data_IF_107672394366
#
_entry.id   IF_107672394366
#
_cell.length_a   1.000
_cell.length_b   1.000
_cell.length_c   1.000
_cell.angle_alpha   90.00
_cell.angle_beta   90.00
_cell.angle_gamma   90.00
#
_symmetry.space_group_name_H-M   'P 1'
#
loop_
_entity.id
_entity.type
_entity.pdbx_description
1 polymer ?
#
# COMPACT_ATOMS: atom_id res chain seq x y z
N UNK A 1 -12.31 11.79 3.41
CA UNK A 1 -11.39 12.79 2.13
C UNK A 1 -12.06 12.50 1.22
N UNK A 2 -11.40 11.47 0.52
CA UNK A 2 -12.22 11.28 -1.11
C UNK A 2 -13.75 11.78 -0.87
N UNK A 3 -14.50 11.20 -0.16
CA UNK A 3 -16.20 10.77 -0.16
C UNK A 3 -16.53 12.85 -0.30
N UNK A 4 -15.81 13.18 0.81
CA UNK A 4 -15.65 14.99 0.44
C UNK A 4 -14.89 15.33 -1.12
N UNK A 5 -13.93 15.17 -1.43
CA UNK A 5 -13.53 15.60 -2.82
C UNK A 5 -14.65 15.51 -3.73
N UNK A 6 -15.10 14.30 -3.30
CA UNK A 6 -16.08 13.66 -5.09
C UNK A 6 -17.65 14.25 -4.67
N UNK A 7 -18.17 14.46 -3.28
CA UNK A 7 -19.34 15.40 -3.16
C UNK A 7 -19.58 16.85 -3.11
N UNK A 8 -18.16 17.76 -4.14
CA UNK A 8 -18.05 19.02 -4.35
C UNK A 8 -18.07 19.77 -2.46
N UNK A 9 -18.09 18.80 -1.44
CA UNK A 9 -18.09 19.88 -0.11
C UNK A 9 -16.19 19.99 -0.17
N UNK A 10 -16.67 21.11 0.65
CA UNK A 10 -15.10 21.09 1.55
C UNK A 10 -14.64 21.00 3.00
N UNK A 11 -15.93 20.07 3.23
CA UNK A 11 -16.01 19.76 4.77
C UNK A 11 -15.77 18.54 5.56
N UNK A 12 -14.44 17.99 5.82
CA UNK A 12 -14.53 17.05 6.25
C UNK A 12 -15.47 15.89 7.23
N UNK A 13 -16.65 15.47 6.78
CA UNK A 13 -17.03 14.76 8.17
C UNK A 13 -16.25 13.83 8.63
N UNK A 14 -16.59 13.56 10.07
CA UNK A 14 -15.25 12.36 10.87
C UNK A 14 -16.26 11.61 10.69
N UNK A 15 -15.36 10.41 10.46
CA UNK A 15 -16.11 8.88 10.15
C UNK A 15 -15.30 7.92 11.74
N UNK A 16 -15.96 6.93 12.45
CA UNK A 16 -16.12 6.76 13.15
C UNK A 16 -15.66 4.85 13.30
N UNK A 17 -15.97 4.50 11.78
CA UNK A 17 -15.67 2.75 11.92
C UNK A 17 -15.15 2.72 10.72
N UNK A 18 -14.01 2.57 11.14
CA UNK A 18 -12.92 1.78 10.12
C UNK A 18 -11.81 1.31 10.58
N UNK A 19 -11.79 0.28 9.44
CA UNK A 19 -10.32 -0.74 9.65
C UNK A 19 -10.05 -0.99 8.14
N UNK A 20 -8.75 -1.12 8.64
CA UNK A 20 -7.87 -0.98 7.26
C UNK A 20 -5.98 -1.70 7.95
N UNK A 21 -5.71 -2.15 7.10
CA UNK A 21 -4.13 -2.89 7.43
C UNK A 21 -3.42 -2.03 7.02
N UNK A 22 -3.55 -0.61 6.54
CA UNK A 22 -3.09 0.35 6.04
C UNK A 22 -3.02 1.41 7.19
N UNK A 23 -2.44 1.05 8.83
CA UNK A 23 -3.23 1.82 9.85
C UNK A 23 -2.54 2.92 10.45
N UNK A 24 -0.76 3.04 9.47
CA UNK A 24 -0.33 4.56 9.98
C UNK A 24 -1.48 5.91 9.04
N UNK A 25 -2.16 4.99 8.33
CA UNK A 25 -2.92 6.45 7.88
C UNK A 25 -4.34 6.44 8.20
N UNK A 26 -4.86 5.50 9.11
CA UNK A 26 -5.87 5.36 9.82
C UNK A 26 -6.25 6.60 10.42
N UNK A 27 -7.07 7.63 9.96
CA UNK A 27 -7.65 8.79 11.07
C UNK A 27 -8.61 8.67 10.88
N UNK A 28 -10.21 8.66 11.70
CA UNK A 28 -11.33 9.32 11.63
C UNK A 28 -11.60 10.84 11.44
N UNK A 29 -10.55 11.62 11.92
CA UNK A 29 -10.97 13.29 12.29
C UNK A 29 -9.43 13.69 11.66
N UNK A 30 -9.30 13.64 10.23
CA UNK A 30 -8.02 14.35 10.02
C UNK A 30 -7.51 15.80 10.77
N UNK A 31 -6.83 15.88 10.62
CA UNK A 31 -6.48 17.51 11.28
C UNK A 31 -5.78 18.34 9.59
N UNK A 32 -6.54 19.18 9.50
CA UNK A 32 -6.78 20.26 8.44
C UNK A 32 -6.77 19.53 7.35
N UNK A 33 -8.16 18.79 7.56
CA UNK A 33 -8.45 17.89 6.68
C UNK A 33 -9.35 18.70 5.11
N UNK A 34 -9.96 19.85 6.12
CA UNK A 34 -10.50 20.79 4.91
C UNK A 34 -9.63 21.56 3.95
N UNK A 35 -8.75 22.22 4.91
CA UNK A 35 -7.57 22.14 4.14
C UNK A 35 -6.96 21.64 3.03
N UNK A 36 -6.85 20.62 2.97
CA UNK A 36 -6.23 19.56 1.81
C UNK A 36 -7.62 19.23 0.95
N UNK A 37 -8.89 19.18 1.31
CA UNK A 37 -9.90 19.23 0.56
C UNK A 37 -9.83 20.67 -0.50
N UNK A 38 -9.61 21.45 -0.04
CA UNK A 38 -9.71 22.31 -0.63
C UNK A 38 -8.48 22.77 -1.67
N UNK A 39 -7.18 22.66 -1.05
CA UNK A 39 -6.01 22.50 -2.08
C UNK A 39 -6.31 21.40 -2.59
N UNK A 40 -6.46 20.53 -2.95
CA UNK A 40 -7.42 19.18 -3.89
C UNK A 40 -7.89 19.88 -4.67
N UNK A 41 -8.98 20.73 -4.47
CA UNK A 41 -9.60 21.09 -5.70
C UNK A 41 -9.42 22.65 -6.44
N UNK A 42 -8.41 22.93 -5.44
CA UNK A 42 -8.06 24.31 -6.11
C UNK A 42 -6.80 23.77 -7.31
N UNK A 43 -5.76 23.12 -6.92
CA UNK A 43 -4.72 22.44 -7.88
C UNK A 43 -5.53 21.15 -9.09
N UNK A 44 -6.69 20.29 -8.92
CA UNK A 44 -6.94 19.58 -9.59
C UNK A 44 -6.25 18.02 -9.10
N UNK A 45 -6.29 17.84 -7.95
CA UNK A 45 -5.72 16.15 -7.63
C UNK A 45 -6.37 15.75 -7.71
N UNK A 46 -6.01 14.61 -8.09
CA UNK A 46 -6.74 13.24 -7.87
C UNK A 46 -6.59 12.43 -7.03
N UNK A 47 -7.36 11.78 -6.62
CA UNK A 47 -7.67 11.26 -5.60
C UNK A 47 -8.10 9.89 -5.87
N UNK A 48 -8.27 8.91 -5.08
CA UNK A 48 -7.90 7.44 -5.97
C UNK A 48 -8.18 6.25 -4.29
N UNK A 49 -9.15 5.63 -4.15
CA UNK A 49 -9.58 4.94 -3.04
C UNK A 49 -8.84 3.37 -3.11
N UNK A 50 -8.36 2.81 -2.57
CA UNK A 50 -7.52 1.00 -2.95
C UNK A 50 -8.68 0.41 -1.72
N UNK A 51 -8.69 -1.16 -2.12
CA UNK A 51 -8.75 -2.07 -0.90
C UNK A 51 -8.44 -2.42 -0.62
N UNK A 52 -8.17 -3.45 0.88
CA UNK A 52 -7.50 -4.18 1.27
C UNK A 52 -6.43 -5.20 1.00
N UNK A 53 -7.06 -5.56 -0.30
CA UNK A 53 -6.32 -6.92 -1.03
C UNK A 53 -5.34 -6.04 -1.99
N UNK A 54 -5.83 -4.78 -2.51
CA UNK A 54 -4.80 -4.18 -3.42
C UNK A 54 -3.84 -3.75 -3.01
N UNK A 55 -4.24 -3.27 -1.17
CA UNK A 55 -2.49 -2.90 -0.69
C UNK A 55 -2.12 -4.28 -0.49
N UNK A 56 -2.14 -5.02 0.03
CA UNK A 56 -1.34 -6.17 0.22
C UNK A 56 -0.99 -6.93 -1.05
N UNK A 57 -1.84 -6.99 -2.08
CA UNK A 57 -0.89 -7.37 -3.48
C UNK A 57 0.06 -6.35 -3.75
N UNK A 58 -0.20 -4.89 -3.79
CA UNK A 58 0.62 -3.95 -4.02
C UNK A 58 2.17 -3.78 -3.16
N UNK A 59 2.07 -4.28 -1.62
CA UNK A 59 3.13 -4.45 -0.53
C UNK A 59 4.09 -5.97 -1.24
N UNK A 60 3.43 -6.78 -1.90
CA UNK A 60 4.09 -7.95 -2.09
C UNK A 60 4.67 -7.42 -3.39
N UNK A 61 4.22 -6.78 -4.56
CA UNK A 61 4.62 -6.21 -5.75
C UNK A 61 5.96 -5.77 -5.15
N UNK A 62 5.85 -5.01 -4.22
CA UNK A 62 7.22 -3.73 -4.29
C UNK A 62 7.94 -4.52 -3.18
N UNK A 63 8.23 -5.55 -2.74
CA UNK A 63 8.66 -6.61 -1.88
C UNK A 63 9.35 -7.30 -2.91
N UNK A 64 8.59 -7.76 -3.93
CA UNK A 64 9.45 -8.51 -4.92
C UNK A 64 10.84 -7.49 -6.05
N UNK A 65 10.34 -6.49 -5.87
CA UNK A 65 11.50 -5.87 -6.64
C UNK A 65 12.20 -5.15 -5.50
N UNK A 66 12.72 -5.73 -4.02
CA UNK A 66 13.48 -5.23 -3.51
C UNK A 66 12.95 -4.07 -1.97
N UNK A 67 11.76 -3.32 -2.41
CA UNK A 67 11.10 -2.26 -1.76
C UNK A 67 9.98 -3.09 -0.78
N UNK A 68 10.71 -3.36 0.44
CA UNK A 68 10.32 -3.24 1.39
C UNK A 68 8.91 -2.40 2.52
N UNK A 69 7.54 -2.42 2.28
CA UNK A 69 7.11 -0.78 2.79
C UNK A 69 6.18 -1.64 3.45
N UNK A 70 5.72 -0.14 4.21
CA UNK A 70 4.46 -1.07 5.26
C UNK A 70 3.15 -0.85 4.29
N UNK A 71 2.39 -1.45 4.72
CA UNK A 71 0.96 -1.14 3.96
C UNK A 71 0.44 0.16 3.40
N UNK A 72 0.15 1.15 4.39
CA UNK A 72 -0.15 2.53 4.07
C UNK A 72 0.90 3.00 2.85
N UNK A 73 2.10 2.93 2.60
CA UNK A 73 2.84 3.36 1.63
C UNK A 73 2.72 2.24 0.30
N UNK A 74 2.26 1.17 0.54
CA UNK A 74 1.94 0.35 -0.79
C UNK A 74 0.56 0.71 -1.27
N UNK A 75 -0.15 1.82 -0.42
CA UNK A 75 -1.54 2.05 -1.51
C UNK A 75 -1.25 2.83 -2.54
N UNK A 76 -0.38 3.69 -2.48
CA UNK A 76 -0.05 4.79 -3.81
C UNK A 76 -0.14 3.38 -4.87
N UNK A 77 0.67 2.92 -5.28
CA UNK A 77 1.08 2.01 -5.88
C UNK A 77 -0.19 1.32 -6.93
N UNK A 78 -1.05 0.92 -5.92
CA UNK A 78 -2.35 0.73 -6.96
C UNK A 78 -3.12 1.56 -7.16
N UNK A 79 -3.23 2.71 -6.79
CA UNK A 79 -4.26 3.74 -6.91
C UNK A 79 -3.45 4.40 -8.24
N UNK A 80 -2.21 4.64 -8.48
CA UNK A 80 -1.50 5.25 -9.75
C UNK A 80 -2.07 4.19 -10.85
N UNK A 81 -2.13 2.84 -10.52
CA UNK A 81 -2.66 1.92 -11.33
C UNK A 81 -4.08 1.88 -11.62
N UNK A 82 -5.05 1.90 -11.03
CA UNK A 82 -6.09 2.79 -10.93
C UNK A 82 -6.17 3.88 -11.97
N UNK A 83 -5.36 4.73 -11.47
CA UNK A 83 -5.53 6.13 -12.50
C UNK A 83 -5.01 5.97 -13.86
N UNK A 84 -3.92 5.02 -14.01
CA UNK A 84 -3.50 4.82 -15.10
C UNK A 84 -4.72 4.26 -16.34
N UNK A 85 -5.00 3.07 -15.65
CA UNK A 85 -6.28 2.42 -16.41
C UNK A 85 -7.52 3.15 -16.62
N UNK A 86 -8.22 4.52 -15.92
CA UNK A 86 -9.04 5.29 -16.11
C UNK A 86 -8.53 6.39 -16.91
N UNK A 87 -6.99 6.28 -17.77
CA UNK A 87 -6.39 7.24 -18.45
C UNK A 87 -6.45 8.80 -17.83
N UNK A 88 -6.66 8.99 -16.45
CA UNK A 88 -6.36 10.34 -15.56
C UNK A 88 -4.34 10.34 -15.69
N UNK A 89 -3.79 9.31 -15.88
CA UNK A 89 -2.20 8.89 -16.12
C UNK A 89 -1.72 9.01 -17.33
N UNK A 90 -1.19 9.70 -18.23
CA UNK A 90 -0.85 9.63 -19.62
C UNK A 90 0.25 8.66 -19.73
N UNK A 91 -0.08 7.84 -21.02
CA UNK A 91 1.12 6.88 -21.46
C UNK A 91 2.29 8.26 -21.64
N UNK A 92 3.26 7.01 -21.28
CA UNK A 92 4.67 8.00 -21.25
C UNK A 92 4.69 9.35 -20.24
N UNK A 93 4.11 9.21 -19.52
CA UNK A 93 4.49 10.12 -18.29
C UNK A 93 5.00 9.66 -16.98
N UNK A 94 6.42 10.36 -16.76
CA UNK A 94 6.84 10.09 -15.39
C UNK A 94 6.34 9.99 -14.02
N UNK A 95 5.73 9.56 -13.14
CA UNK A 95 5.30 9.03 -12.06
C UNK A 95 6.14 8.78 -10.66
N UNK A 96 6.51 10.06 -10.02
CA UNK A 96 7.02 9.42 -8.57
C UNK A 96 6.03 9.35 -7.20
N UNK A 97 6.54 7.87 -6.83
CA UNK A 97 5.63 7.46 -6.02
C UNK A 97 6.84 7.58 -4.56
N UNK A 98 5.94 8.28 -3.55
CA UNK A 98 6.29 8.52 -2.41
C UNK A 98 6.34 6.99 -1.35
N UNK A 99 7.52 6.74 -1.30
CA UNK A 99 7.52 5.47 -0.10
C UNK A 99 7.77 5.36 1.34
N UNK A 100 6.50 6.14 2.31
CA UNK A 100 6.99 6.68 3.39
C UNK A 100 7.05 6.70 4.70
N UNK A 101 7.10 4.94 4.66
CA UNK A 101 7.35 4.16 5.82
C UNK A 101 8.18 2.14 5.20
N UNK A 102 8.58 2.18 5.97
CA UNK A 102 9.74 0.51 6.25
C UNK A 102 8.38 -0.71 6.65
N UNK A 103 8.43 -1.50 5.74
CA UNK A 103 7.40 -2.44 6.58
C UNK A 103 7.54 -3.50 7.60
N UNK A 104 9.17 -3.17 8.26
CA UNK A 104 9.37 -3.43 9.97
C UNK A 104 8.64 -2.31 10.84
N UNK A 105 7.70 -1.36 10.53
CA UNK A 105 6.83 -0.77 11.10
C UNK A 105 5.98 -1.71 11.50
N UNK A 106 5.34 -2.20 10.60
CA UNK A 106 3.52 -3.05 10.61
C UNK A 106 3.90 -4.24 10.53
N UNK A 107 4.57 -5.31 11.43
CA UNK A 107 4.85 -6.32 11.02
C UNK A 107 3.67 -7.62 11.09
N UNK A 108 2.44 -6.92 11.58
CA UNK A 108 1.59 -7.95 11.81
C UNK A 108 0.73 -8.14 10.29
N UNK A 109 1.21 -7.13 9.41
CA UNK A 109 0.58 -7.87 8.10
C UNK A 109 0.71 -8.76 8.05
N UNK A 110 2.03 -9.21 7.95
CA UNK A 110 2.35 -10.73 7.60
C UNK A 110 1.05 -12.05 8.38
N UNK A 111 0.65 -11.66 8.98
CA UNK A 111 -0.55 -12.85 9.14
C UNK A 111 -1.03 -13.10 8.13
N UNK A 112 -1.39 -11.88 7.02
CA UNK A 112 -2.11 -12.42 5.84
C UNK A 112 -1.29 -13.01 4.55
N UNK A 113 0.12 -13.33 4.69
CA UNK A 113 0.76 -13.94 4.09
C UNK A 113 0.58 -15.21 4.71
N UNK A 114 1.09 -16.35 3.36
CA UNK A 114 1.08 -17.23 3.75
C UNK A 114 2.58 -17.82 3.59
N UNK A 115 3.08 -17.83 4.55
CA UNK A 115 4.26 -17.84 4.22
C UNK A 115 5.20 -19.20 4.63
N UNK A 116 5.26 -19.99 3.33
CA UNK A 116 6.03 -21.51 3.49
C UNK A 116 7.58 -20.85 4.19
N UNK A 117 7.08 -21.70 5.69
CA UNK A 117 8.44 -21.87 6.60
C UNK A 117 8.80 -23.19 6.76
N UNK A 118 10.19 -22.98 6.37
CA UNK A 118 11.15 -24.29 6.56
C UNK A 118 11.56 -24.76 7.83
N UNK A 119 11.13 -25.59 8.41
CA UNK A 119 11.67 -26.23 9.90
C UNK A 119 12.63 -27.19 9.06
N UNK A 120 14.40 -26.85 10.10
CA UNK A 120 15.26 -27.33 9.81
C UNK A 120 16.26 -27.21 11.24
N UNK A 121 17.05 -28.11 11.36
CA UNK A 121 17.84 -28.63 12.41
C UNK A 121 19.26 -28.07 11.89
N UNK A 122 20.01 -27.60 12.86
CA UNK A 122 21.61 -27.15 12.75
C UNK A 122 22.38 -28.39 11.86
N UNK A 123 21.83 -29.46 11.89
CA UNK A 123 22.70 -30.76 11.33
C UNK A 123 22.32 -30.98 9.70
N UNK A 124 21.22 -30.30 9.27
CA UNK A 124 20.87 -30.88 7.96
C UNK A 124 20.64 -29.50 7.55
N UNK A 125 20.58 -28.05 7.96
CA UNK A 125 20.31 -26.64 7.04
C UNK A 125 20.83 -26.71 6.23
N UNK A 126 22.21 -26.53 6.11
CA UNK A 126 22.88 -26.71 4.93
C UNK A 126 22.05 -27.36 3.35
N UNK A 127 21.93 -28.80 3.92
CA UNK A 127 21.21 -29.63 2.89
C UNK A 127 19.77 -28.90 2.27
N UNK A 128 19.14 -28.54 3.21
CA UNK A 128 17.77 -28.37 3.33
C UNK A 128 17.59 -27.09 2.56
N UNK A 129 18.97 -26.16 2.72
CA UNK A 129 18.75 -24.95 1.82
C UNK A 129 18.78 -25.21 0.28
N UNK A 130 19.99 -26.28 0.28
CA UNK A 130 20.17 -26.09 -0.97
C UNK A 130 19.02 -26.75 -1.92
N UNK A 131 18.41 -27.53 -1.32
CA UNK A 131 16.94 -28.48 -1.85
C UNK A 131 16.26 -27.14 -2.36
N UNK A 132 16.16 -26.14 -1.37
CA UNK A 132 15.47 -25.49 -1.26
C UNK A 132 15.80 -24.82 -2.55
N UNK A 133 17.20 -23.88 -2.65
CA UNK A 133 17.33 -22.97 -3.61
C UNK A 133 17.43 -24.15 -5.51
N UNK A 134 17.56 -25.39 -5.10
CA UNK A 134 17.37 -25.78 -6.66
C UNK A 134 16.34 -26.09 -7.16
N UNK A 135 15.25 -25.98 -6.09
CA UNK A 135 13.80 -25.91 -6.21
C UNK A 135 12.87 -24.43 -7.16
N UNK A 136 14.02 -23.20 -6.34
CA UNK A 136 13.62 -22.13 -6.96
C UNK A 136 14.03 -21.73 -8.73
N UNK A 137 15.71 -22.53 -8.80
CA UNK A 137 16.58 -22.06 -9.98
C UNK A 137 16.12 -23.28 -10.62
N UNK A 138 15.51 -23.94 -10.56
CA UNK A 138 14.91 -25.21 -12.06
C UNK A 138 13.86 -24.37 -12.29
#
# INVERSE_FOLDING_TARGET
>A
MLAAHEASTSIVVPFSNFHTVAEAITTGNPMGGDEIIHKAKKYNWLAESVTEEEILVSQRKLGEVGYFVEPASATSLYAIKKLFKAEKIKEGSTVVMMLTGTGLKDLDVFKYYHLNVMESNIEKVEDDVWNLLKNIYN
#
